data_IF_407668677572
#
_entry.id   IF_407668677572
#
_cell.length_a   1.000
_cell.length_b   1.000
_cell.length_c   1.000
_cell.angle_alpha   90.00
_cell.angle_beta   90.00
_cell.angle_gamma   90.00
#
_symmetry.space_group_name_H-M   'P 1'
#
loop_
_entity.id
_entity.type
_entity.pdbx_description
1 polymer ?
#
# COMPACT_ATOMS: atom_id res chain seq x y z
N UNK A 1 15.88 -8.46 79.35
CA UNK A 1 16.86 -7.70 80.03
C UNK A 1 17.76 -8.16 79.15
N UNK A 2 17.71 -7.44 77.50
CA UNK A 2 18.54 -6.21 77.91
C UNK A 2 20.49 -6.30 77.75
N UNK A 3 20.81 -6.49 76.17
CA UNK A 3 21.99 -6.15 75.77
C UNK A 3 23.45 -7.01 75.46
N UNK A 4 23.51 -6.50 74.40
CA UNK A 4 25.70 -7.27 73.66
C UNK A 4 25.04 -7.78 72.74
N UNK A 5 25.79 -7.80 71.16
CA UNK A 5 26.63 -6.60 71.17
C UNK A 5 26.81 -6.63 69.68
N UNK A 6 26.66 -5.43 69.23
CA UNK A 6 26.70 -4.81 67.41
C UNK A 6 27.73 -4.14 67.66
N UNK A 7 29.04 -5.27 66.99
CA UNK A 7 30.36 -4.59 66.58
C UNK A 7 30.42 -4.05 65.01
N UNK A 8 30.33 -2.89 64.96
CA UNK A 8 31.11 -2.46 63.84
C UNK A 8 31.96 -2.40 63.10
N UNK A 9 31.55 -3.10 61.91
CA UNK A 9 32.55 -3.42 60.70
C UNK A 9 32.63 -2.25 59.77
N UNK A 10 33.38 -1.13 59.69
CA UNK A 10 33.23 0.12 58.56
C UNK A 10 34.42 -0.69 57.78
N UNK A 11 33.23 -1.32 56.42
CA UNK A 11 34.06 -1.66 55.57
C UNK A 11 33.61 0.18 54.21
N UNK A 12 34.95 0.31 54.27
CA UNK A 12 35.38 1.44 53.15
C UNK A 12 34.71 1.12 52.05
N UNK A 13 33.84 1.87 51.16
CA UNK A 13 33.68 1.49 49.61
C UNK A 13 35.19 1.71 48.81
N UNK A 14 35.79 0.38 48.86
CA UNK A 14 36.92 0.76 47.26
C UNK A 14 36.06 0.63 46.25
N UNK A 15 36.47 1.56 45.31
CA UNK A 15 35.90 2.18 44.00
C UNK A 15 35.88 0.83 42.88
N UNK A 16 34.97 0.10 42.43
CA UNK A 16 34.99 -0.45 41.65
C UNK A 16 33.73 -0.03 40.48
N UNK A 17 34.19 1.29 39.94
CA UNK A 17 33.20 1.80 38.99
C UNK A 17 31.95 1.16 38.01
N UNK A 18 31.03 1.09 38.87
CA UNK A 18 29.37 1.27 38.32
C UNK A 18 29.45 2.11 37.19
N UNK A 19 30.29 1.35 35.98
CA UNK A 19 29.83 1.85 34.72
C UNK A 19 28.21 1.23 34.34
N UNK A 20 27.48 1.99 34.77
CA UNK A 20 25.82 2.02 34.40
C UNK A 20 25.84 2.56 32.84
N UNK A 21 26.15 2.05 32.35
CA UNK A 21 26.07 1.87 30.44
C UNK A 21 24.73 2.48 30.53
N UNK A 22 24.19 3.43 30.64
CA UNK A 22 23.27 4.49 29.96
C UNK A 22 22.98 4.02 28.74
N UNK A 23 22.77 2.59 28.48
CA UNK A 23 22.27 1.99 27.17
C UNK A 23 21.06 3.06 26.54
N UNK A 24 21.50 3.88 25.59
CA UNK A 24 20.22 4.60 24.51
C UNK A 24 19.23 3.99 24.31
N UNK A 25 17.67 4.11 25.22
CA UNK A 25 17.06 3.36 24.82
C UNK A 25 17.08 3.72 22.98
N UNK A 26 17.30 4.74 22.44
CA UNK A 26 16.78 4.82 21.20
C UNK A 26 17.91 4.06 20.18
N UNK A 27 19.60 4.15 20.46
CA UNK A 27 20.15 3.11 19.66
C UNK A 27 19.46 1.27 19.82
N UNK A 28 18.94 1.25 20.79
CA UNK A 28 18.72 -0.20 20.55
C UNK A 28 17.36 -0.39 19.59
N UNK A 29 16.48 0.44 19.42
CA UNK A 29 15.16 0.71 18.74
C UNK A 29 15.81 0.90 17.54
N UNK A 30 16.50 1.84 17.57
CA UNK A 30 17.21 1.98 15.97
C UNK A 30 17.66 0.74 15.30
N UNK A 31 18.46 -0.11 16.02
CA UNK A 31 19.26 -1.23 15.50
C UNK A 31 17.67 -2.26 15.31
N UNK A 32 16.95 -2.77 16.43
CA UNK A 32 15.80 -3.43 16.32
C UNK A 32 15.20 -3.23 14.92
N UNK A 33 14.73 -1.94 14.74
CA UNK A 33 13.91 -1.26 13.26
C UNK A 33 14.88 -1.65 12.14
N UNK A 34 15.72 -2.50 12.21
CA UNK A 34 16.80 -1.79 11.14
C UNK A 34 17.04 -3.50 11.07
N UNK A 35 16.99 -4.42 11.58
CA UNK A 35 16.96 -5.86 11.69
C UNK A 35 15.71 -6.28 11.28
N UNK A 36 14.43 -5.53 11.38
CA UNK A 36 12.98 -5.75 11.29
C UNK A 36 13.14 -5.35 9.73
N UNK A 37 13.46 -4.22 9.65
CA UNK A 37 13.06 -3.79 8.13
C UNK A 37 13.94 -5.06 7.33
N UNK A 38 15.15 -5.47 7.73
CA UNK A 38 16.10 -6.26 6.65
C UNK A 38 15.32 -7.57 6.07
N UNK A 39 14.32 -8.07 7.56
CA UNK A 39 13.74 -9.45 7.68
C UNK A 39 12.79 -9.40 6.30
N UNK A 40 12.04 -8.16 6.69
CA UNK A 40 11.05 -7.51 5.58
C UNK A 40 11.31 -8.02 4.67
N UNK A 41 12.43 -7.06 3.67
CA UNK A 41 12.60 -6.97 2.75
C UNK A 41 12.94 -8.21 1.99
N UNK A 42 13.47 -9.49 3.06
CA UNK A 42 13.90 -10.81 2.53
C UNK A 42 12.60 -11.37 2.29
N UNK A 43 11.43 -11.60 2.93
CA UNK A 43 10.57 -12.05 3.34
C UNK A 43 9.36 -10.99 1.67
N UNK A 44 9.65 -9.94 1.48
CA UNK A 44 9.23 -9.24 0.47
C UNK A 44 9.51 -9.99 -1.03
N UNK A 45 10.95 -10.03 -1.10
CA UNK A 45 11.63 -10.43 -1.90
C UNK A 45 10.93 -12.18 -2.32
N UNK A 46 10.91 -13.05 -1.25
CA UNK A 46 10.19 -14.17 -1.61
C UNK A 46 9.14 -14.08 -2.10
N UNK A 47 8.10 -13.93 -1.40
CA UNK A 47 6.76 -12.99 -1.99
C UNK A 47 6.78 -12.68 -3.01
N UNK A 48 7.55 -11.90 -4.06
CA UNK A 48 7.77 -11.27 -5.38
C UNK A 48 7.86 -12.38 -6.28
N UNK A 49 8.57 -13.60 -6.02
CA UNK A 49 8.90 -14.69 -6.39
C UNK A 49 7.53 -15.44 -6.48
N UNK A 50 6.82 -15.98 -5.72
CA UNK A 50 5.85 -16.27 -5.82
C UNK A 50 4.79 -15.59 -6.73
N UNK A 51 4.41 -14.30 -6.25
CA UNK A 51 3.28 -13.48 -7.11
C UNK A 51 3.45 -13.31 -8.48
N UNK A 52 4.36 -14.19 -9.36
CA UNK A 52 5.15 -14.12 -10.41
C UNK A 52 4.68 -14.99 -11.30
N UNK A 53 4.24 -16.07 -10.61
CA UNK A 53 3.67 -17.56 -10.87
C UNK A 53 2.20 -17.93 -10.35
N UNK A 54 2.34 -17.55 -9.24
CA UNK A 54 0.66 -17.92 -8.60
C UNK A 54 -0.49 -18.10 -9.69
N UNK A 55 -0.20 -16.86 -10.19
CA UNK A 55 -1.59 -17.03 -11.36
C UNK A 55 -1.59 -17.82 -12.43
N UNK A 56 -0.51 -18.98 -12.50
CA UNK A 56 -0.57 -20.32 -13.35
C UNK A 56 -0.27 -21.70 -12.52
N UNK A 57 0.25 -21.40 -11.78
CA UNK A 57 0.45 -22.65 -10.59
C UNK A 57 -1.23 -22.88 -10.04
N UNK A 58 -0.94 -24.63 -9.77
CA UNK A 58 -2.19 -25.27 -8.58
C UNK A 58 -1.90 -24.04 -7.47
N UNK A 59 -2.97 -24.54 -6.51
CA UNK A 59 -3.29 -23.76 -5.71
C UNK A 59 -2.22 -23.91 -4.35
N UNK A 60 -1.78 -25.26 -4.24
CA UNK A 60 -0.72 -26.34 -3.64
C UNK A 60 0.11 -26.70 -4.19
N UNK A 61 0.73 -26.32 -4.84
CA UNK A 61 1.90 -25.74 -5.99
C UNK A 61 3.58 -26.30 -4.86
N UNK A 62 3.71 -27.02 -4.50
CA UNK A 62 5.04 -28.17 -3.86
C UNK A 62 6.04 -26.99 -4.05
N UNK A 63 6.43 -26.67 -5.35
CA UNK A 63 7.49 -25.61 -5.30
C UNK A 63 7.56 -24.58 -4.68
N UNK A 64 6.47 -23.73 -4.49
CA UNK A 64 6.13 -22.51 -3.74
C UNK A 64 6.34 -22.44 -2.35
N UNK A 65 6.18 -23.77 -1.69
CA UNK A 65 6.45 -23.98 -0.03
C UNK A 65 7.60 -23.58 0.11
N UNK A 66 8.38 -23.89 -0.22
CA UNK A 66 10.12 -23.16 0.04
C UNK A 66 9.80 -21.45 0.74
N UNK A 67 9.30 -20.93 -0.87
CA UNK A 67 9.07 -19.62 -0.76
C UNK A 67 8.51 -18.74 -0.08
N UNK A 68 6.89 -19.68 0.40
CA UNK A 68 5.86 -19.05 1.10
C UNK A 68 6.39 -19.44 2.37
N UNK A 69 7.42 -20.31 2.73
CA UNK A 69 8.05 -20.63 4.40
C UNK A 69 8.98 -19.78 4.70
N UNK A 70 9.81 -19.47 3.67
CA UNK A 70 10.99 -18.56 3.82
C UNK A 70 9.90 -16.96 4.20
N UNK A 71 9.06 -16.81 3.16
CA UNK A 71 8.47 -15.18 3.77
C UNK A 71 7.96 -14.87 5.25
N UNK A 72 7.25 -16.44 5.42
CA UNK A 72 6.60 -15.88 6.58
C UNK A 72 7.62 -16.34 8.01
N UNK A 73 8.44 -17.25 7.96
CA UNK A 73 9.35 -16.92 9.17
C UNK A 73 10.22 -15.87 8.94
N UNK A 74 10.49 -14.99 7.46
CA UNK A 74 11.10 -13.95 7.82
C UNK A 74 10.23 -12.75 8.20
N UNK A 75 8.88 -12.99 8.19
CA UNK A 75 7.77 -12.02 8.70
C UNK A 75 7.63 -12.05 10.51
N UNK A 76 7.43 -13.26 10.80
CA UNK A 76 7.72 -13.61 11.98
C UNK A 76 8.70 -13.42 12.70
N UNK A 77 10.10 -13.46 12.23
CA UNK A 77 11.62 -12.76 13.21
C UNK A 77 11.14 -11.08 12.60
N UNK A 78 10.46 -10.43 12.07
CA UNK A 78 10.35 -9.22 11.89
C UNK A 78 9.53 -8.67 13.15
N UNK A 79 8.40 -9.44 13.46
CA UNK A 79 7.56 -9.20 14.44
C UNK A 79 8.25 -9.37 15.78
N UNK A 80 9.13 -10.34 16.02
CA UNK A 80 10.12 -11.12 17.17
C UNK A 80 10.94 -9.26 16.97
N UNK A 81 11.34 -9.17 16.28
CA UNK A 81 12.70 -8.01 16.53
C UNK A 81 11.87 -6.63 16.69
N UNK A 82 10.62 -6.11 16.66
CA UNK A 82 9.65 -5.40 16.52
C UNK A 82 8.26 -5.76 16.07
N UNK A 83 7.98 -5.84 17.35
CA UNK A 83 6.58 -5.84 17.49
C UNK A 83 5.71 -4.50 17.09
N UNK A 84 5.87 -3.47 17.02
CA UNK A 84 5.51 -2.41 16.61
C UNK A 84 5.28 -2.47 15.07
N UNK A 85 6.08 -3.07 14.63
CA UNK A 85 5.67 -2.94 12.54
C UNK A 85 4.44 -4.09 12.05
N UNK A 86 4.17 -2.45 11.81
CA UNK A 86 2.15 -2.76 11.24
C UNK A 86 2.43 -3.21 9.86
N UNK A 87 3.67 -2.81 9.19
CA UNK A 87 3.61 -3.74 7.63
C UNK A 87 4.20 -5.24 7.90
N UNK A 88 4.98 -5.31 8.53
CA UNK A 88 5.25 -7.04 9.23
C UNK A 88 3.80 -7.96 9.55
N UNK A 89 3.22 -7.67 10.60
CA UNK A 89 1.89 -7.66 10.71
C UNK A 89 0.77 -8.06 9.57
N UNK A 90 0.58 -6.86 8.94
CA UNK A 90 -0.29 -7.07 7.70
C UNK A 90 0.42 -8.22 6.99
N UNK A 91 1.45 -8.64 6.49
CA UNK A 91 1.76 -9.49 5.37
C UNK A 91 1.76 -10.80 5.72
N UNK A 92 2.22 -10.89 7.35
CA UNK A 92 1.75 -12.13 8.08
C UNK A 92 0.57 -12.53 7.99
N UNK A 93 -0.18 -11.21 8.37
CA UNK A 93 -2.25 -11.71 8.26
C UNK A 93 -2.40 -12.07 6.63
N UNK A 94 -1.74 -11.34 5.78
CA UNK A 94 -2.06 -11.78 4.19
C UNK A 94 -1.54 -13.06 3.97
N UNK A 95 -0.30 -13.48 4.03
CA UNK A 95 0.26 -14.92 4.17
C UNK A 95 -0.80 -16.22 4.66
N UNK A 96 -1.57 -15.68 5.99
CA UNK A 96 -2.56 -16.86 6.66
C UNK A 96 -3.85 -16.45 5.35
N UNK A 97 -3.87 -14.94 5.13
CA UNK A 97 -5.29 -15.74 4.41
C UNK A 97 -5.03 -16.07 3.14
N UNK A 98 -4.69 -14.87 2.39
CA UNK A 98 -4.55 -15.60 0.53
C UNK A 98 -3.41 -16.96 0.57
N UNK A 99 -2.62 -16.53 0.35
CA UNK A 99 -1.54 -17.86 0.02
C UNK A 99 -1.59 -19.34 0.82
N UNK A 100 -1.43 -20.78 0.17
CA UNK A 100 -1.32 -21.65 1.16
C UNK A 100 -0.03 -22.40 1.55
N UNK A 101 0.48 -21.81 2.95
CA UNK A 101 1.46 -21.20 3.68
C UNK A 101 1.33 -22.62 4.77
N UNK A 102 2.43 -23.38 5.05
CA UNK A 102 2.65 -24.37 5.69
C UNK A 102 2.22 -23.35 7.35
N UNK A 103 1.40 -24.24 7.77
CA UNK A 103 0.78 -24.13 8.96
C UNK A 103 -0.06 -22.61 8.80
N UNK A 104 -1.28 -22.51 7.73
CA UNK A 104 -1.91 -21.92 7.65
C UNK A 104 -3.35 -21.80 8.58
N UNK A 105 -3.21 -20.73 9.32
CA UNK A 105 -4.55 -20.65 10.33
C UNK A 105 -5.68 -19.54 9.54
N UNK A 106 -6.47 -19.23 8.97
CA UNK A 106 -7.36 -18.04 8.87
C UNK A 106 -7.62 -17.30 10.51
N UNK A 107 -7.78 -18.06 11.62
CA UNK A 107 -8.08 -17.23 12.92
C UNK A 107 -6.91 -16.39 12.86
N UNK A 108 -5.74 -17.22 12.70
CA UNK A 108 -4.40 -15.76 13.23
C UNK A 108 -4.44 -14.69 12.33
N UNK A 109 -4.58 -15.12 10.47
CA UNK A 109 -4.56 -14.19 9.65
C UNK A 109 -5.63 -13.12 9.87
N UNK A 110 -6.68 -13.57 10.29
CA UNK A 110 -7.41 -12.28 10.82
C UNK A 110 -7.37 -11.42 11.85
N UNK A 111 -6.97 -12.45 12.92
CA UNK A 111 -6.29 -11.77 14.10
C UNK A 111 -5.32 -10.10 13.78
N UNK A 112 -4.34 -11.02 12.93
CA UNK A 112 -2.98 -10.14 12.66
C UNK A 112 -3.82 -9.10 11.90
N UNK A 113 -4.69 -9.50 11.26
CA UNK A 113 -4.88 -7.87 10.02
C UNK A 113 -5.41 -7.43 10.81
N UNK A 114 -6.83 -7.71 12.10
CA UNK A 114 -7.34 -6.62 12.67
C UNK A 114 -6.64 -5.89 13.62
N UNK A 115 -5.28 -6.68 14.06
CA UNK A 115 -4.32 -5.81 14.85
C UNK A 115 -3.53 -4.72 14.17
N UNK A 116 -3.02 -5.07 12.66
CA UNK A 116 -2.51 -4.23 11.93
C UNK A 116 -3.11 -2.65 11.88
N UNK A 117 -4.39 -3.09 11.15
CA UNK A 117 -5.61 -2.22 11.34
C UNK A 117 -5.75 -0.80 12.33
N UNK A 118 -5.87 -1.83 13.37
CA UNK A 118 -5.72 -0.83 14.34
C UNK A 118 -4.77 -0.10 14.60
N UNK A 119 -3.21 -0.55 14.43
CA UNK A 119 -2.44 -0.01 14.78
C UNK A 119 -2.25 1.08 14.08
N UNK A 120 -2.67 0.93 12.48
CA UNK A 120 -2.70 2.10 11.46
C UNK A 120 -2.32 1.60 10.41
N UNK A 121 -2.42 0.99 9.96
CA UNK A 121 -1.63 0.02 8.72
C UNK A 121 -2.57 0.43 7.41
N UNK A 122 -2.04 1.41 6.38
CA UNK A 122 -3.34 1.56 5.72
C UNK A 122 -3.36 0.67 4.92
N UNK A 123 -2.65 -0.50 3.91
CA UNK A 123 -2.71 -1.84 3.86
C UNK A 123 -3.66 -2.84 4.48
N UNK A 124 -3.46 -3.15 5.75
CA UNK A 124 -4.39 -3.36 6.65
C UNK A 124 -5.72 -2.83 6.65
N UNK A 125 -5.71 -1.78 6.85
CA UNK A 125 -7.48 -0.92 6.75
C UNK A 125 -8.37 -0.97 5.68
N UNK A 126 -7.17 -0.84 4.42
CA UNK A 126 -8.17 -1.08 3.24
C UNK A 126 -9.06 -2.16 3.11
N UNK A 127 -7.68 -3.47 3.34
CA UNK A 127 -8.16 -4.99 3.31
C UNK A 127 -9.09 -5.77 4.14
N UNK A 128 -9.04 -5.03 5.66
CA UNK A 128 -9.91 -4.87 6.58
C UNK A 128 -11.54 -4.47 5.91
N UNK A 129 -11.54 -3.30 6.11
CA UNK A 129 -12.83 -2.66 5.05
C UNK A 129 -13.54 -3.19 4.08
N UNK A 130 -12.58 -3.97 2.89
CA UNK A 130 -13.05 -4.53 2.16
C UNK A 130 -13.54 -5.85 2.62
N UNK A 131 -13.37 -6.79 3.00
CA UNK A 131 -13.72 -8.11 3.86
C UNK A 131 -14.82 -7.73 4.46
N UNK A 132 -15.41 -6.61 5.62
CA UNK A 132 -16.48 -6.50 6.43
C UNK A 132 -17.39 -6.25 5.41
N UNK A 133 -16.63 -5.57 4.28
CA UNK A 133 -18.33 -5.43 3.08
C UNK A 133 -18.43 -6.36 2.23
N UNK A 134 -17.94 -7.36 2.41
CA UNK A 134 -18.08 -9.02 1.40
C UNK A 134 -18.43 -9.66 2.54
N UNK A 135 -18.30 -9.62 3.74
CA UNK A 135 -18.63 -10.99 4.45
C UNK A 135 -20.10 -11.07 5.19
N UNK A 136 -20.81 -9.66 4.91
CA UNK A 136 -22.22 -9.11 5.30
C UNK A 136 -23.23 -8.20 4.99
N UNK A 137 -24.62 -8.51 4.82
CA UNK A 137 -25.79 -8.37 3.98
C UNK A 137 -26.01 -7.17 5.57
N UNK A 138 -25.35 -6.97 6.54
CA UNK A 138 -26.40 -6.36 7.80
C UNK A 138 -25.44 -5.05 7.97
N UNK A 139 -26.17 -3.71 7.97
CA UNK A 139 -26.13 -2.52 8.39
C UNK A 139 -25.16 -2.08 8.69
N UNK A 140 -24.66 -2.70 10.10
CA UNK A 140 -23.76 -2.94 11.00
C UNK A 140 -22.64 -2.95 10.56
N UNK A 141 -22.60 -3.76 9.64
CA UNK A 141 -20.97 -4.27 9.33
C UNK A 141 -20.63 -2.75 8.19
N UNK A 142 -21.09 -2.46 7.64
CA UNK A 142 -21.26 -1.01 6.43
C UNK A 142 -20.35 -0.17 7.20
N UNK A 143 -21.11 0.05 8.66
CA UNK A 143 -20.29 1.62 9.49
C UNK A 143 -18.66 0.99 9.18
N UNK A 144 -18.33 0.00 10.02
CA UNK A 144 -17.12 -0.44 10.26
C UNK A 144 -16.37 -0.88 9.09
N UNK A 145 -16.77 -1.43 7.98
CA UNK A 145 -16.24 -1.11 6.56
C UNK A 145 -15.77 0.47 6.05
N UNK A 146 -16.85 1.35 6.15
CA UNK A 146 -16.28 2.60 6.00
C UNK A 146 -15.01 3.14 7.11
N UNK A 147 -15.84 3.14 7.87
CA UNK A 147 -14.20 3.46 9.17
C UNK A 147 -13.11 2.91 8.91
N UNK A 148 -13.14 1.74 8.36
CA UNK A 148 -11.65 1.50 8.27
C UNK A 148 -11.23 1.98 6.55
N UNK A 149 -11.97 1.76 5.67
CA UNK A 149 -11.74 2.48 4.70
C UNK A 149 -11.66 4.33 4.58
N UNK A 150 -11.87 5.02 5.66
CA UNK A 150 -12.31 6.32 5.42
C UNK A 150 -10.56 6.69 6.18
N UNK A 151 -10.24 5.72 7.12
CA UNK A 151 -8.75 5.76 7.78
C UNK A 151 -7.81 5.33 6.84
N UNK A 152 -8.13 4.33 5.78
CA UNK A 152 -6.91 4.38 4.71
C UNK A 152 -6.75 5.36 3.68
N UNK A 153 -8.48 6.11 3.50
CA UNK A 153 -8.29 7.46 2.45
C UNK A 153 -7.46 8.59 3.07
N UNK A 154 -7.71 8.45 4.52
CA UNK A 154 -6.84 9.72 4.94
C UNK A 154 -4.80 9.42 4.77
N UNK A 155 -4.89 8.20 5.01
CA UNK A 155 -3.34 7.74 4.48
C UNK A 155 -3.53 7.91 2.87
N UNK A 156 -4.08 8.54 2.30
CA UNK A 156 -3.79 8.07 0.68
C UNK A 156 -3.56 6.93 0.21
N UNK A 157 -4.28 5.76 0.86
CA UNK A 157 -3.86 4.57 0.42
C UNK A 157 -4.62 4.27 -0.93
N UNK A 158 -4.00 3.92 -2.20
CA UNK A 158 -4.42 3.93 -3.41
C UNK A 158 -5.79 2.89 -3.86
N UNK A 159 -6.04 1.76 -3.31
CA UNK A 159 -7.57 1.10 -3.51
C UNK A 159 -8.55 1.84 -2.85
N UNK A 160 -8.17 2.27 -1.75
CA UNK A 160 -9.14 3.33 -1.16
C UNK A 160 -9.49 4.30 -1.68
N UNK A 161 -8.49 5.51 -2.40
CA UNK A 161 -9.01 6.56 -2.55
C UNK A 161 -9.60 5.88 -4.34
N UNK A 162 -9.37 4.75 -4.54
CA UNK A 162 -10.08 4.58 -6.13
C UNK A 162 -11.66 4.18 -5.39
N UNK A 163 -12.18 2.81 -4.35
CA UNK A 163 -13.65 3.39 -3.83
C UNK A 163 -14.24 4.64 -3.60
N UNK A 164 -13.66 5.56 -2.88
CA UNK A 164 -13.95 6.84 -2.79
C UNK A 164 -14.53 7.41 -3.99
N UNK A 165 -13.18 7.39 -5.19
CA UNK A 165 -13.70 7.86 -6.44
C UNK A 165 -14.71 7.26 -7.17
N UNK A 166 -14.80 6.03 -6.89
CA UNK A 166 -16.23 5.20 -7.49
C UNK A 166 -17.52 5.65 -6.54
N UNK A 167 -17.66 6.27 -5.41
CA UNK A 167 -18.57 6.65 -4.65
C UNK A 167 -19.02 8.22 -5.19
N UNK A 168 -18.20 8.85 -5.76
CA UNK A 168 -18.12 10.12 -5.91
C UNK A 168 -18.63 10.03 -7.37
N UNK A 169 -18.44 9.13 -8.39
CA UNK A 169 -18.81 8.74 -9.55
C UNK A 169 -20.16 8.61 -9.96
N UNK A 170 -20.61 7.38 -9.12
CA UNK A 170 -22.07 7.07 -8.95
C UNK A 170 -22.99 7.84 -8.60
N UNK A 171 -22.42 8.50 -7.57
CA UNK A 171 -23.44 9.07 -6.52
C UNK A 171 -24.02 8.27 -5.21
N UNK A 172 -23.27 7.02 -5.11
CA UNK A 172 -23.87 5.95 -4.26
C UNK A 172 -23.66 6.83 -2.86
N UNK A 173 -24.46 7.16 -1.94
CA UNK A 173 -24.61 7.89 -0.70
C UNK A 173 -23.74 9.48 -0.44
N UNK A 174 -23.88 9.51 -1.58
CA UNK A 174 -23.23 10.97 -1.59
C UNK A 174 -23.35 11.42 -2.83
N UNK A 175 -23.87 12.72 -3.11
CA UNK A 175 -24.20 13.51 -4.15
C UNK A 175 -22.57 13.68 -5.13
N UNK A 176 -23.49 13.14 -6.52
CA UNK A 176 -22.19 12.89 -7.71
C UNK A 176 -21.21 13.97 -8.07
N UNK A 177 -20.49 13.84 -7.72
CA UNK A 177 -19.28 14.72 -7.61
C UNK A 177 -17.71 14.39 -8.96
N UNK A 178 -17.91 14.61 -10.17
CA UNK A 178 -16.85 14.20 -11.48
C UNK A 178 -15.22 14.97 -11.01
N UNK A 179 -15.36 16.19 -10.40
CA UNK A 179 -14.22 16.69 -9.92
C UNK A 179 -13.42 16.32 -8.32
N UNK A 180 -14.18 15.77 -7.79
CA UNK A 180 -13.79 14.64 -6.72
C UNK A 180 -12.92 13.14 -6.83
N UNK A 181 -14.55 12.74 -7.68
CA UNK A 181 -13.62 11.20 -8.49
C UNK A 181 -12.82 11.63 -9.27
N UNK A 182 -12.24 13.08 -10.15
CA UNK A 182 -10.95 12.53 -10.76
C UNK A 182 -10.41 12.59 -9.96
N UNK A 183 -10.14 14.20 -8.98
CA UNK A 183 -9.24 14.28 -8.05
C UNK A 183 -8.58 12.58 -7.15
N UNK A 184 -9.33 12.07 -6.64
CA UNK A 184 -9.44 10.31 -6.22
C UNK A 184 -8.65 9.63 -7.23
N UNK A 185 -8.90 9.14 -8.71
CA UNK A 185 -8.49 8.41 -9.38
C UNK A 185 -7.22 9.12 -9.48
N UNK A 186 -7.04 10.52 -10.04
CA UNK A 186 -5.01 11.10 -9.98
C UNK A 186 -4.39 10.27 -9.31
N UNK A 187 -4.88 10.60 -7.82
CA UNK A 187 -3.82 10.00 -6.82
C UNK A 187 -3.71 8.69 -6.33
N UNK A 188 -5.00 8.46 -6.97
CA UNK A 188 -4.78 6.40 -6.80
C UNK A 188 -3.55 5.83 -7.94
N UNK A 189 -3.66 6.38 -8.87
CA UNK A 189 -3.05 6.21 -10.38
C UNK A 189 -1.89 6.72 -10.38
N UNK A 190 -1.20 8.21 -9.67
CA UNK A 190 -0.06 8.33 -9.22
C UNK A 190 0.93 7.23 -8.07
N UNK A 191 0.47 6.20 -7.33
CA UNK A 191 0.85 5.49 -6.74
C UNK A 191 0.50 4.11 -6.94
N UNK A 192 0.47 3.80 -8.80
CA UNK A 192 -0.21 2.94 -9.90
C UNK A 192 -0.85 2.09 -9.62
N UNK A 193 -2.09 2.26 -9.04
CA UNK A 193 -3.38 1.60 -8.72
C UNK A 193 -4.02 1.45 -10.13
N UNK A 194 -4.20 0.50 -10.86
CA UNK A 194 -4.49 -0.05 -12.25
C UNK A 194 -5.97 0.64 -12.70
N UNK A 195 -6.63 0.29 -11.61
CA UNK A 195 -8.07 0.37 -11.42
C UNK A 195 -8.81 1.55 -11.71
N UNK A 196 -7.54 2.54 -10.87
CA UNK A 196 -7.99 4.02 -11.03
C UNK A 196 -7.12 4.75 -11.97
N UNK A 197 -6.15 4.32 -12.48
CA UNK A 197 -5.50 4.38 -13.76
C UNK A 197 -6.55 4.63 -15.64
N UNK A 198 -7.25 3.37 -15.27
CA UNK A 198 -8.08 3.06 -16.05
C UNK A 198 -9.02 3.86 -15.95
N UNK A 199 -9.77 4.26 -14.64
CA UNK A 199 -10.89 5.25 -14.30
C UNK A 199 -10.91 6.77 -14.90
N UNK A 200 -9.63 6.95 -14.60
CA UNK A 200 -8.90 8.27 -14.79
C UNK A 200 -9.00 8.78 -16.25
N UNK A 201 -7.94 7.77 -17.17
CA UNK A 201 -8.26 7.96 -18.31
C UNK A 201 -9.68 7.67 -19.16
N UNK A 202 -10.56 7.11 -18.82
CA UNK A 202 -11.54 6.88 -19.72
C UNK A 202 -12.37 8.06 -19.10
N UNK A 203 -12.51 8.73 -18.29
CA UNK A 203 -12.88 10.23 -17.91
C UNK A 203 -12.29 10.99 -19.01
N UNK A 204 -11.00 11.40 -18.99
CA UNK A 204 -9.95 12.27 -19.45
C UNK A 204 -10.41 12.03 -21.83
N UNK A 205 -10.84 10.78 -21.71
CA UNK A 205 -11.21 10.45 -23.15
C UNK A 205 -12.64 10.73 -23.17
N UNK A 206 -13.77 11.20 -22.02
CA UNK A 206 -15.10 11.10 -22.62
C UNK A 206 -14.80 13.09 -21.71
N UNK A 207 -13.78 13.55 -22.14
CA UNK A 207 -13.88 15.46 -21.96
C UNK A 207 -14.29 15.93 -20.87
N UNK A 208 -14.65 14.91 -19.81
CA UNK A 208 -14.77 15.13 -18.27
C UNK A 208 -13.44 16.34 -17.78
N UNK A 209 -13.78 17.58 -17.55
CA UNK A 209 -12.88 18.85 -17.47
C UNK A 209 -12.12 18.41 -16.01
N UNK A 210 -10.70 18.62 -16.42
CA UNK A 210 -10.13 18.32 -15.11
C UNK A 210 -9.97 19.48 -14.28
N UNK A 211 -9.87 19.37 -12.96
CA UNK A 211 -10.21 20.48 -11.88
C UNK A 211 -8.57 21.05 -11.91
N UNK A 212 -8.80 22.54 -11.74
CA UNK A 212 -7.50 23.52 -11.70
C UNK A 212 -6.67 23.16 -10.69
N UNK A 213 -7.01 22.26 -9.40
CA UNK A 213 -6.18 21.66 -8.82
C UNK A 213 -5.19 20.58 -9.35
N UNK A 214 -5.87 20.00 -10.54
CA UNK A 214 -4.76 18.76 -10.95
C UNK A 214 -3.97 19.32 -12.27
N UNK A 215 -4.49 20.40 -12.99
CA UNK A 215 -3.65 21.55 -13.95
C UNK A 215 -2.49 21.85 -13.80
N UNK A 216 -2.29 22.57 -12.31
CA UNK A 216 -1.20 22.73 -11.83
C UNK A 216 0.17 22.05 -11.82
N UNK A 217 -0.35 20.40 -11.44
CA UNK A 217 0.50 19.51 -11.35
C UNK A 217 1.13 18.98 -12.23
N UNK A 218 0.98 18.99 -13.42
CA UNK A 218 1.44 18.44 -14.99
C UNK A 218 2.86 19.38 -15.28
N UNK A 219 4.07 19.61 -14.36
CA UNK A 219 4.69 20.12 -15.07
C UNK A 219 5.53 19.19 -16.23
N UNK A 220 5.62 19.44 -17.68
CA UNK A 220 5.95 18.52 -18.48
C UNK A 220 7.39 17.51 -18.04
N UNK A 221 7.31 15.98 -18.42
CA UNK A 221 8.18 15.85 -18.32
C UNK A 221 9.28 15.94 -20.03
N UNK A 222 9.87 16.72 -19.40
CA UNK A 222 10.77 17.01 -20.13
C UNK A 222 11.98 16.23 -20.20
N UNK A 223 11.80 15.33 -21.79
CA UNK A 223 12.78 14.67 -22.47
C UNK A 223 13.32 15.85 -23.47
N UNK A 224 14.61 15.94 -23.62
CA UNK A 224 15.46 17.16 -24.31
C UNK A 224 15.16 16.49 -26.03
N UNK A 225 15.66 17.83 -26.56
CA UNK A 225 15.56 17.85 -27.81
C UNK A 225 14.41 18.06 -28.96
N UNK A 226 13.58 19.15 -29.19
CA UNK A 226 13.65 20.20 -30.23
C UNK A 226 13.72 21.59 -29.92
N UNK A 227 14.53 22.61 -30.42
CA UNK A 227 14.72 23.90 -30.50
C UNK A 227 13.43 24.01 -31.46
N UNK A 228 11.95 24.64 -31.47
CA UNK A 228 11.66 25.73 -31.87
C UNK A 228 10.97 26.71 -31.63
N UNK A 229 10.25 27.63 -31.93
CA UNK A 229 9.72 28.93 -31.29
C UNK A 229 8.86 29.10 -31.04
N UNK A 230 8.54 29.61 -29.90
CA UNK A 230 7.12 30.74 -29.99
C UNK A 230 5.61 29.87 -30.29
N UNK A 231 4.91 30.11 -28.57
CA UNK A 231 3.91 31.51 -27.81
C UNK A 231 3.33 30.75 -26.49
N UNK A 232 2.70 31.86 -26.12
CA UNK A 232 2.03 31.89 -24.86
C UNK A 232 0.82 31.49 -24.63
N UNK A 233 0.38 30.13 -24.55
CA UNK A 233 -0.84 29.77 -24.14
C UNK A 233 -0.33 28.19 -23.39
N UNK A 234 -1.39 28.34 -22.41
CA UNK A 234 -1.15 27.53 -21.21
C UNK A 234 -0.85 26.40 -22.39
N UNK A 235 0.00 25.19 -21.26
CA UNK A 235 0.16 23.83 -22.38
C UNK A 235 -0.86 23.27 -22.51
N UNK A 236 -1.40 22.96 -23.65
CA UNK A 236 -2.96 22.44 -24.30
C UNK A 236 -2.43 20.61 -23.86
N UNK A 237 -2.66 20.41 -22.97
CA UNK A 237 -2.14 19.11 -22.34
C UNK A 237 -3.67 18.44 -23.12
N UNK A 238 -3.11 17.22 -24.07
CA UNK A 238 -4.18 16.79 -24.92
C UNK A 238 -4.76 15.81 -24.09
N UNK A 239 -6.21 15.47 -23.45
CA UNK A 239 -6.67 14.49 -23.03
C UNK A 239 -6.30 13.51 -23.63
N UNK A 240 -6.12 12.97 -24.45
CA UNK A 240 -5.08 11.58 -25.20
C UNK A 240 -4.55 11.18 -24.62
N UNK A 241 -3.06 11.86 -24.94
CA UNK A 241 -2.24 12.26 -24.34
C UNK A 241 -1.86 11.62 -22.79
N UNK A 242 -3.19 12.58 -22.01
CA UNK A 242 -3.16 12.48 -20.48
C UNK A 242 -3.52 10.92 -20.27
N UNK A 243 -4.79 10.33 -21.38
CA UNK A 243 -5.20 9.11 -21.31
C UNK A 243 -4.29 7.88 -21.60
N UNK A 244 -3.80 8.30 -22.60
CA UNK A 244 -2.67 6.97 -22.59
C UNK A 244 -1.42 7.17 -21.63
N UNK A 245 -0.95 8.30 -20.89
CA UNK A 245 0.09 7.62 -19.91
C UNK A 245 -0.61 6.77 -18.84
N UNK A 246 -2.08 7.23 -18.45
CA UNK A 246 -2.99 6.40 -18.02
C UNK A 246 -3.05 4.86 -17.86
N UNK A 247 -3.02 4.58 -18.97
CA UNK A 247 -3.40 3.20 -19.66
C UNK A 247 -1.92 2.61 -19.16
N UNK A 248 -0.53 3.21 -19.67
CA UNK A 248 0.09 2.81 -19.44
C UNK A 248 0.54 2.55 -18.13
N UNK A 249 0.08 3.55 -17.27
CA UNK A 249 0.09 2.55 -16.12
C UNK A 249 -0.42 1.46 -15.23
N UNK A 250 -1.61 1.64 -15.96
CA UNK A 250 -2.16 0.45 -15.45
C UNK A 250 -1.68 -0.82 -16.16
N UNK A 251 -1.21 -0.54 -17.40
CA UNK A 251 -0.31 -1.98 -18.23
C UNK A 251 0.73 -2.04 -17.27
N UNK A 252 1.50 -1.60 -16.96
CA UNK A 252 2.66 -1.41 -16.16
C UNK A 252 2.37 -2.30 -14.66
N UNK A 253 1.30 -1.89 -13.95
CA UNK A 253 0.53 -2.62 -13.19
C UNK A 253 0.09 -4.12 -13.58
N UNK A 254 0.41 -4.15 -14.57
CA UNK A 254 -0.28 -6.15 -15.45
C UNK A 254 -1.80 -6.44 -15.52
N UNK A 255 -2.17 -4.67 -15.65
CA UNK A 255 -3.81 -4.72 -16.08
C UNK A 255 -4.10 -4.83 -17.56
N UNK A 256 -4.62 -5.86 -17.93
CA UNK A 256 -4.74 -6.49 -19.59
C UNK A 256 -6.11 -5.23 -19.89
N UNK A 257 -6.82 -4.61 -19.89
CA UNK A 257 -7.19 -4.21 -19.96
C UNK A 257 -6.54 -2.33 -20.20
N UNK A 258 -5.63 -2.16 -19.44
CA UNK A 258 -4.84 -0.94 -19.80
C UNK A 258 -3.93 -1.43 -21.36
N UNK A 259 -3.58 -2.19 -21.69
CA UNK A 259 -3.32 -3.21 -22.75
C UNK A 259 -4.18 -2.27 -24.13
N UNK A 260 -5.73 -3.16 -23.82
CA UNK A 260 -6.92 -2.85 -24.56
C UNK A 260 -6.93 -1.87 -24.88
N UNK A 261 -6.80 -0.78 -23.91
CA UNK A 261 -7.07 0.92 -24.19
C UNK A 261 -5.78 0.93 -25.19
N UNK A 262 -4.81 0.70 -24.83
CA UNK A 262 -3.81 1.33 -25.29
C UNK A 262 -3.65 1.18 -27.10
N UNK A 263 -3.82 -0.04 -27.09
CA UNK A 263 -4.29 -0.76 -28.57
C UNK A 263 -5.43 0.02 -29.61
N UNK A 264 -6.29 0.18 -29.09
CA UNK A 264 -7.38 1.05 -29.63
C UNK A 264 -7.32 2.30 -29.79
N UNK A 265 -6.40 3.11 -28.75
CA UNK A 265 -5.78 4.37 -28.97
C UNK A 265 -4.74 4.48 -30.21
N UNK A 266 -4.10 3.17 -30.19
CA UNK A 266 -3.39 3.42 -31.79
C UNK A 266 -3.82 3.35 -33.20
N UNK A 267 -5.14 2.51 -32.96
CA UNK A 267 -6.05 1.97 -33.86
C UNK A 267 -6.84 3.36 -34.29
N UNK A 268 -7.03 3.82 -33.73
CA UNK A 268 -8.22 5.15 -33.84
C UNK A 268 -6.97 6.53 -34.22
N UNK A 269 -5.46 6.42 -34.18
CA UNK A 269 -4.89 7.03 -34.25
C UNK A 269 -4.04 6.86 -36.13
N UNK A 270 -3.73 4.89 -36.32
CA UNK A 270 -3.79 4.72 -37.66
C UNK A 270 -4.88 5.11 -38.37
N UNK A 271 -6.27 5.04 -37.82
CA UNK A 271 -7.20 5.58 -39.06
C UNK A 271 -7.68 6.69 -38.96
N UNK A 272 -7.19 7.52 -38.26
CA UNK A 272 -7.37 9.36 -38.95
C UNK A 272 -5.80 9.58 -39.24
N UNK A 273 -4.87 8.87 -39.72
CA UNK A 273 -3.75 9.40 -40.33
C UNK A 273 -3.90 8.28 -41.84
N UNK A 274 -4.73 7.96 -42.09
CA UNK A 274 -5.26 6.74 -43.32
C UNK A 274 -6.64 7.76 -43.93
N UNK A 275 -6.91 8.90 -43.24
CA UNK A 275 -8.32 9.31 -43.82
C UNK A 275 -7.73 10.90 -44.50
#
# INVERSE_FOLDING_TARGET
MLRSLCATLSLKPTGHGRLLFMLHPRRDMHSRNKTAMELIAKGWSALKEVDRVIDYCELNDRRLLPLLRTAKENFELALEADNSNTHARYWLAKLHLKYHVPGKCLAVGAALLVEAANMGDPDAQYELGCRLRVEHDYFSSDQQAFYYLEKAVDQLHPGALYLLGAVYLTGDCVKQDLASAMWCFHRASEKGHAGAAIAYGSLLLRGVQVPEVLTKFFPGRGSAARKSQKSVDDPIVDPVEMARNQFEIAAKAGCDLGFKWLNRLEEEEKRLLAS
#
